data_IF_905202799364
#
_entry.id   IF_905202799364
#
_cell.length_a   1.000
_cell.length_b   1.000
_cell.length_c   1.000
_cell.angle_alpha   90.00
_cell.angle_beta   90.00
_cell.angle_gamma   90.00
#
_symmetry.space_group_name_H-M   'P 1'
#
loop_
_entity.id
_entity.type
_entity.pdbx_description
1 polymer ?
#
# COMPACT_ATOMS: atom_id res chain seq x y z
N UNK A 1 9.24 22.44 31.49
CA UNK A 1 9.09 22.74 30.12
C UNK A 1 9.02 22.28 28.87
N UNK A 2 8.14 21.13 28.84
CA UNK A 2 7.05 20.86 28.28
C UNK A 2 6.78 22.38 27.39
N UNK A 3 6.05 22.22 26.16
CA UNK A 3 5.30 21.26 24.88
C UNK A 3 5.80 21.31 23.61
N UNK A 4 5.28 20.48 22.60
CA UNK A 4 4.65 20.33 22.10
C UNK A 4 4.30 19.09 20.95
N UNK A 5 3.29 18.13 21.28
CA UNK A 5 3.29 17.15 20.52
C UNK A 5 2.37 17.77 19.20
N UNK A 6 2.48 17.29 18.11
CA UNK A 6 2.28 17.02 16.59
C UNK A 6 1.53 16.04 16.54
N UNK A 7 0.05 15.39 16.64
CA UNK A 7 -0.31 14.21 16.82
C UNK A 7 -0.39 13.98 15.06
N UNK A 8 0.11 12.60 14.54
CA UNK A 8 -0.22 11.38 13.19
C UNK A 8 -1.77 11.26 13.68
N UNK A 9 -2.49 11.36 12.68
CA UNK A 9 -3.98 10.25 12.52
C UNK A 9 -3.37 8.79 12.53
N UNK A 10 -3.70 8.15 13.98
CA UNK A 10 -3.70 6.90 14.47
C UNK A 10 -4.67 6.01 13.08
N UNK A 11 -3.87 5.86 12.25
CA UNK A 11 -4.89 4.43 11.78
C UNK A 11 -5.21 3.47 12.21
N UNK A 12 -6.44 3.05 12.97
CA UNK A 12 -6.92 2.12 13.84
C UNK A 12 -7.53 1.30 13.16
N UNK A 13 -6.43 0.03 12.66
CA UNK A 13 -6.90 -1.59 12.10
C UNK A 13 -7.38 -1.97 13.83
N UNK A 14 -8.89 -2.34 13.23
CA UNK A 14 -9.50 -3.32 14.41
C UNK A 14 -9.39 -4.90 13.65
N UNK A 15 -8.16 -5.91 13.92
CA UNK A 15 -8.17 -6.93 13.83
C UNK A 15 -9.24 -7.69 14.39
N UNK A 16 -10.66 -8.17 14.07
CA UNK A 16 -11.00 -9.13 14.80
C UNK A 16 -10.89 -10.45 14.15
N UNK A 17 -10.01 -11.02 14.67
CA UNK A 17 -9.47 -12.54 14.86
C UNK A 17 -11.09 -13.30 15.42
N UNK A 18 -12.19 -13.17 15.06
CA UNK A 18 -12.80 -14.15 15.30
C UNK A 18 -12.20 -15.58 15.04
N UNK A 19 -11.93 -16.03 16.18
CA UNK A 19 -11.33 -17.80 16.76
C UNK A 19 -12.97 -18.25 17.14
N UNK A 20 -13.37 -19.21 15.82
CA UNK A 20 -13.98 -19.89 16.04
C UNK A 20 -13.46 -21.26 17.17
N UNK A 21 -13.80 -21.01 17.80
CA UNK A 21 -13.23 -22.44 18.71
C UNK A 21 -14.38 -23.49 19.06
N UNK A 22 -14.82 -24.17 18.41
CA UNK A 22 -15.23 -25.51 18.83
C UNK A 22 -14.42 -26.10 20.35
N UNK A 23 -15.56 -25.28 21.34
CA UNK A 23 -15.39 -26.21 22.66
C UNK A 23 -16.91 -27.18 22.95
N UNK A 24 -15.81 -28.86 23.36
CA UNK A 24 -16.99 -29.03 24.15
C UNK A 24 -17.35 -28.75 25.62
N UNK A 25 -18.58 -28.60 25.82
CA UNK A 25 -18.41 -28.50 27.22
C UNK A 25 -17.98 -28.70 28.54
N UNK A 26 -17.07 -27.89 29.08
CA UNK A 26 -17.11 -27.75 30.41
C UNK A 26 -15.70 -26.78 30.62
N UNK A 27 -16.00 -26.01 32.30
CA UNK A 27 -15.51 -24.97 32.62
C UNK A 27 -15.53 -23.72 32.45
N UNK A 28 -16.15 -23.45 33.30
CA UNK A 28 -16.52 -21.75 33.60
C UNK A 28 -15.43 -21.44 34.52
N UNK A 29 -14.70 -20.07 33.72
CA UNK A 29 -14.32 -18.74 34.60
C UNK A 29 -13.64 -17.56 33.89
N UNK A 30 -13.64 -16.14 34.28
CA UNK A 30 -13.47 -15.10 32.99
C UNK A 30 -12.93 -14.40 32.76
N UNK A 31 -13.34 -13.08 31.95
CA UNK A 31 -12.40 -12.42 31.64
C UNK A 31 -11.13 -12.43 31.77
N UNK A 32 -10.09 -11.68 30.15
CA UNK A 32 -9.34 -11.18 29.95
C UNK A 32 -9.82 -10.05 28.33
N UNK A 33 -10.08 -8.71 29.15
CA UNK A 33 -9.34 -7.97 27.69
C UNK A 33 -7.98 -7.10 28.38
N UNK A 34 -7.32 -7.54 27.02
CA UNK A 34 -5.82 -7.01 27.50
C UNK A 34 -5.94 -5.44 26.24
N UNK A 35 -6.01 -4.64 27.53
CA UNK A 35 -5.44 -3.02 27.22
C UNK A 35 -4.87 -2.81 26.23
N UNK A 36 -4.31 -2.45 25.15
CA UNK A 36 -3.20 -2.42 24.55
C UNK A 36 -2.50 -0.95 24.83
N UNK A 37 -1.91 -0.97 25.68
CA UNK A 37 -1.28 0.38 26.23
C UNK A 37 -0.03 0.27 27.28
N UNK A 38 -0.08 -0.96 27.97
CA UNK A 38 1.24 -1.77 28.69
C UNK A 38 2.60 -2.33 27.85
N UNK A 39 3.20 -1.58 26.72
CA UNK A 39 4.67 -1.95 26.39
C UNK A 39 5.18 -1.44 27.04
N UNK A 40 5.63 -2.28 28.19
CA UNK A 40 7.39 -2.08 28.44
C UNK A 40 7.33 -3.45 29.54
N UNK A 41 6.84 -4.69 28.92
CA UNK A 41 6.90 -6.04 28.85
C UNK A 41 8.33 -6.87 28.34
N UNK A 42 9.19 -6.93 28.70
CA UNK A 42 10.54 -7.81 28.12
C UNK A 42 9.95 -8.75 27.95
N UNK A 43 9.75 -9.92 26.74
CA UNK A 43 9.11 -10.75 26.18
C UNK A 43 10.58 -11.98 26.31
N UNK A 44 10.21 -12.31 27.78
CA UNK A 44 11.36 -14.00 28.11
C UNK A 44 10.75 -14.69 27.02
N UNK A 45 11.06 -15.42 26.13
CA UNK A 45 10.95 -16.33 25.32
C UNK A 45 11.18 -17.86 26.00
N UNK A 46 10.25 -18.10 26.34
CA UNK A 46 10.21 -19.52 27.43
C UNK A 46 8.84 -19.99 26.46
N UNK A 47 10.06 -20.77 24.98
CA UNK A 47 9.02 -21.76 24.44
C UNK A 47 8.19 -22.68 24.86
N UNK A 48 6.96 -22.35 24.24
CA UNK A 48 5.99 -22.61 23.35
C UNK A 48 6.07 -22.29 21.71
N UNK A 49 6.33 -23.15 21.09
CA UNK A 49 6.12 -23.88 20.10
C UNK A 49 4.48 -23.66 19.67
N UNK A 50 4.14 -22.40 19.35
CA UNK A 50 2.77 -22.14 18.65
C UNK A 50 2.50 -22.68 17.47
N UNK A 51 1.78 -23.75 17.47
CA UNK A 51 1.35 -24.64 15.95
C UNK A 51 0.97 -23.66 14.97
N UNK A 52 1.57 -22.98 14.46
CA UNK A 52 1.32 -21.52 13.13
C UNK A 52 0.94 -22.54 12.18
N UNK A 53 0.12 -22.62 11.29
CA UNK A 53 -0.19 -23.21 10.18
C UNK A 53 1.26 -22.49 8.97
N UNK A 54 1.75 -23.74 8.49
CA UNK A 54 2.81 -23.27 7.28
C UNK A 54 2.31 -22.32 6.47
N UNK A 55 0.90 -22.25 6.01
CA UNK A 55 0.65 -20.66 4.81
C UNK A 55 0.87 -19.76 5.88
N UNK A 56 0.22 -19.48 7.27
CA UNK A 56 -0.03 -18.48 7.58
C UNK A 56 1.31 -17.56 8.01
N UNK A 57 2.47 -18.47 8.30
CA UNK A 57 3.76 -18.16 8.53
C UNK A 57 4.36 -17.07 7.22
N UNK A 58 4.48 -18.28 5.78
CA UNK A 58 4.60 -17.64 4.78
C UNK A 58 4.33 -15.77 4.55
N UNK A 59 2.81 -16.09 5.19
CA UNK A 59 1.97 -14.53 4.56
C UNK A 59 1.80 -13.79 6.24
N UNK A 60 2.62 -14.37 7.31
CA UNK A 60 3.25 -13.09 8.03
C UNK A 60 4.73 -12.62 7.65
N UNK A 61 5.21 -13.72 7.07
CA UNK A 61 6.63 -13.09 6.21
C UNK A 61 5.89 -11.94 5.15
N UNK A 62 5.26 -11.93 4.12
CA UNK A 62 4.06 -11.40 3.12
C UNK A 62 4.15 -10.03 3.55
N UNK A 63 3.17 -9.83 4.89
CA UNK A 63 3.24 -8.62 5.92
C UNK A 63 4.12 -8.05 6.45
N UNK A 64 4.93 -9.03 6.92
CA UNK A 64 6.09 -8.14 7.49
C UNK A 64 6.96 -7.73 6.39
N UNK A 65 6.77 -7.96 5.19
CA UNK A 65 7.96 -7.54 4.21
C UNK A 65 6.96 -6.73 3.30
N UNK A 66 5.44 -6.28 3.34
CA UNK A 66 4.92 -5.08 3.26
C UNK A 66 4.56 -4.26 4.18
N UNK A 67 4.95 -4.30 4.99
CA UNK A 67 5.75 -3.49 6.63
C UNK A 67 6.57 -3.65 6.52
N UNK A 68 7.60 -4.09 6.36
CA UNK A 68 9.06 -3.74 7.05
C UNK A 68 9.59 -2.91 5.85
N UNK A 69 9.10 -2.39 4.61
CA UNK A 69 9.10 -1.34 3.75
C UNK A 69 8.98 -0.11 4.74
N UNK A 70 8.15 -0.26 6.06
CA UNK A 70 8.64 0.46 6.65
C UNK A 70 9.22 0.62 8.04
N UNK A 71 10.47 -0.61 8.17
CA UNK A 71 11.13 -1.02 9.68
C UNK A 71 12.55 -1.31 9.49
N UNK A 72 13.05 -1.36 8.63
CA UNK A 72 14.71 -1.71 8.04
C UNK A 72 15.07 -0.39 7.33
N UNK A 73 14.29 0.33 7.03
CA UNK A 73 15.13 1.15 6.71
C UNK A 73 13.70 2.78 6.60
N UNK A 74 13.90 3.46 7.58
CA UNK A 74 13.59 4.70 7.35
C UNK A 74 14.20 5.54 6.31
N UNK A 75 14.94 5.16 5.04
CA UNK A 75 15.61 5.35 4.19
C UNK A 75 14.65 5.50 3.08
N UNK A 76 13.70 6.20 2.61
CA UNK A 76 13.18 6.51 1.40
C UNK A 76 12.23 5.51 0.40
N UNK A 77 11.13 5.53 0.56
CA UNK A 77 10.18 6.13 -0.43
C UNK A 77 10.35 7.54 -0.93
N UNK A 78 11.55 7.78 -1.02
CA UNK A 78 11.41 9.01 -1.97
C UNK A 78 10.46 8.93 -3.12
N UNK A 79 9.88 10.47 -3.42
CA UNK A 79 8.85 10.20 -4.63
C UNK A 79 7.36 10.62 -3.80
N UNK A 80 6.65 10.88 -5.15
CA UNK A 80 5.17 10.69 -4.90
C UNK A 80 4.48 9.63 -4.76
N UNK A 81 3.65 10.00 -3.88
CA UNK A 81 2.96 8.69 -3.11
C UNK A 81 1.81 9.35 -2.92
N UNK A 82 0.91 8.14 -3.61
CA UNK A 82 -0.77 8.10 -4.03
C UNK A 82 -1.36 6.80 -2.75
N UNK A 83 -2.16 7.51 -2.68
CA UNK A 83 -3.17 6.01 -1.63
C UNK A 83 -4.64 5.76 -2.17
N UNK A 84 -5.56 5.46 -2.43
CA UNK A 84 -6.96 4.64 -2.48
C UNK A 84 -7.24 4.10 -1.34
N UNK A 85 -7.96 4.44 -0.46
CA UNK A 85 -9.12 3.23 0.42
C UNK A 85 -10.22 3.03 -0.58
N UNK A 86 -10.17 1.54 -0.56
CA UNK A 86 -10.64 0.50 -1.04
C UNK A 86 -12.01 0.55 -0.20
N UNK A 87 -13.04 0.67 -0.85
CA UNK A 87 -14.30 0.38 -0.32
C UNK A 87 -15.32 -0.90 -0.90
N UNK A 88 -16.03 -1.54 -0.49
CA UNK A 88 -16.60 -2.77 -1.27
C UNK A 88 -18.06 -2.81 -1.04
N UNK A 89 -18.63 -3.25 -1.83
CA UNK A 89 -20.10 -3.07 -1.97
C UNK A 89 -20.97 -4.04 -0.81
N UNK A 90 -20.14 -4.99 -0.34
CA UNK A 90 -20.40 -5.99 0.55
C UNK A 90 -19.54 -5.91 1.96
N UNK A 91 -18.77 -4.73 2.44
CA UNK A 91 -18.00 -4.31 3.50
C UNK A 91 -16.75 -4.96 3.46
N UNK A 92 -15.93 -5.35 2.22
CA UNK A 92 -14.80 -5.23 1.91
C UNK A 92 -14.25 -4.31 2.15
N UNK A 93 -12.99 -4.06 2.80
CA UNK A 93 -11.96 -2.85 2.70
C UNK A 93 -10.64 -2.91 2.53
N UNK A 94 -9.69 -2.01 1.70
CA UNK A 94 -8.44 -1.70 1.48
C UNK A 94 -7.99 -0.53 1.10
N UNK A 95 -6.00 -0.71 1.41
CA UNK A 95 -5.55 -0.09 0.78
C UNK A 95 -4.95 -0.08 -0.04
N UNK A 96 -4.73 0.82 -1.23
CA UNK A 96 -3.96 0.53 -2.52
C UNK A 96 -3.01 1.80 -2.11
N UNK A 97 -1.24 1.63 -2.40
CA UNK A 97 -0.20 2.68 -2.17
C UNK A 97 0.42 2.87 -3.84
N UNK A 98 0.82 3.32 -3.79
CA UNK A 98 1.25 3.88 -5.19
C UNK A 98 2.56 4.70 -4.72
N UNK A 99 3.93 4.48 -5.39
CA UNK A 99 4.71 5.20 -4.82
C UNK A 99 5.80 5.29 -6.03
N UNK A 100 6.03 6.69 -6.66
CA UNK A 100 7.40 6.62 -7.54
C UNK A 100 8.30 7.92 -7.67
N UNK A 101 9.85 7.54 -7.88
CA UNK A 101 10.39 8.55 -7.63
C UNK A 101 10.74 8.74 -9.19
N UNK A 102 11.18 9.83 -9.61
CA UNK A 102 11.26 10.71 -10.75
C UNK A 102 12.35 9.81 -11.97
N UNK A 103 11.68 9.40 -12.99
CA UNK A 103 12.48 8.37 -13.89
C UNK A 103 12.54 6.92 -13.37
N UNK A 104 11.79 6.51 -12.64
CA UNK A 104 11.56 5.01 -12.53
C UNK A 104 10.09 4.56 -12.25
N UNK A 105 10.06 3.62 -12.54
CA UNK A 105 8.40 2.82 -12.20
C UNK A 105 7.73 3.05 -11.03
N UNK A 106 6.86 3.49 -10.99
CA UNK A 106 6.09 2.94 -9.48
C UNK A 106 6.43 1.79 -8.93
N UNK A 107 6.19 2.04 -7.78
CA UNK A 107 6.08 0.75 -6.78
C UNK A 107 4.53 0.29 -6.69
N UNK A 108 3.59 -0.53 -6.71
CA UNK A 108 2.18 -0.63 -5.96
C UNK A 108 2.23 -1.31 -4.58
N UNK A 109 1.45 -1.25 -3.44
CA UNK A 109 1.30 -1.89 -2.37
C UNK A 109 0.19 -2.09 -2.27
N UNK A 110 -0.58 -3.29 -2.43
CA UNK A 110 -2.25 -3.38 -2.44
C UNK A 110 -2.49 -4.42 -0.85
N UNK A 111 -3.48 -3.98 0.14
CA UNK A 111 -4.22 -4.76 1.10
C UNK A 111 -5.75 -4.69 1.52
N UNK A 112 -6.05 -6.03 1.16
CA UNK A 112 -7.34 -6.00 1.29
C UNK A 112 -7.81 -6.79 1.66
N UNK A 113 -9.29 -6.84 2.41
CA UNK A 113 -10.06 -7.75 2.90
C UNK A 113 -11.84 -8.09 2.74
N UNK A 114 -12.23 -9.00 2.43
CA UNK A 114 -13.77 -9.30 2.64
C UNK A 114 -13.84 -9.89 1.37
N UNK A 115 -12.74 -10.06 0.34
CA UNK A 115 -12.85 -10.42 -0.87
C UNK A 115 -13.12 -11.87 -1.02
N UNK A 116 -13.78 -12.34 -2.11
CA UNK A 116 -14.06 -13.82 -2.26
C UNK A 116 -12.85 -14.79 -2.12
N UNK A 117 -13.18 -15.88 -1.47
CA UNK A 117 -11.73 -16.77 -1.38
C UNK A 117 -11.40 -17.15 -2.46
N UNK A 118 -9.95 -17.73 -2.31
CA UNK A 118 -9.09 -18.04 -3.87
C UNK A 118 -9.53 -17.68 -5.06
N UNK A 119 -9.41 -16.67 -5.04
CA UNK A 119 -9.75 -16.24 -6.36
C UNK A 119 -8.76 -14.78 -6.93
N UNK A 120 -9.05 -14.59 -8.19
CA UNK A 120 -8.18 -13.54 -8.79
C UNK A 120 -8.74 -12.63 -8.86
N UNK A 121 -8.18 -11.01 -8.88
CA UNK A 121 -8.69 -9.60 -8.60
C UNK A 121 -7.96 -9.20 -9.46
N UNK A 122 -8.19 -8.01 -10.03
CA UNK A 122 -7.65 -7.53 -11.73
C UNK A 122 -8.25 -5.96 -10.48
N UNK A 123 -7.07 -5.04 -10.33
CA UNK A 123 -6.68 -4.06 -9.77
C UNK A 123 -6.33 -3.25 -11.57
N UNK A 124 -7.43 -1.80 -11.53
CA UNK A 124 -7.73 -1.38 -12.98
C UNK A 124 -7.80 -0.01 -12.34
N UNK A 125 -6.98 0.95 -12.88
CA UNK A 125 -7.29 2.49 -13.15
C UNK A 125 -8.49 2.51 -14.12
N UNK A 126 -9.04 3.93 -13.56
CA UNK A 126 -10.45 3.76 -14.81
C UNK A 126 -10.92 5.36 -14.83
N UNK A 127 -10.00 6.25 -15.51
CA UNK A 127 -9.85 7.85 -14.96
C UNK A 127 -11.15 8.15 -15.55
N UNK A 128 -12.32 7.40 -16.27
CA UNK A 128 -13.54 7.80 -16.73
C UNK A 128 -14.60 7.52 -15.73
N UNK A 129 -14.03 6.63 -14.57
CA UNK A 129 -15.38 6.23 -13.77
C UNK A 129 -15.59 7.82 -12.56
N UNK A 130 -16.76 7.24 -12.14
CA UNK A 130 -16.83 8.19 -11.07
C UNK A 130 -16.99 7.67 -10.05
N UNK A 131 -16.38 7.90 -8.64
CA UNK A 131 -16.80 7.20 -7.60
C UNK A 131 -17.86 6.47 -7.03
N UNK A 132 -18.69 7.51 -6.87
CA UNK A 132 -20.21 7.11 -6.75
C UNK A 132 -21.24 5.96 -7.86
N UNK A 133 -20.62 5.69 -8.77
CA UNK A 133 -21.04 4.89 -9.98
C UNK A 133 -20.56 3.81 -10.33
N UNK A 134 -18.69 3.11 -9.24
CA UNK A 134 -18.28 2.38 -9.78
C UNK A 134 -18.92 0.98 -9.39
N UNK A 135 -20.35 0.88 -9.31
CA UNK A 135 -20.79 -0.70 -8.84
C UNK A 135 -22.12 -0.49 -9.96
N UNK A 136 -22.29 0.48 -10.58
CA UNK A 136 -22.98 0.30 -11.87
C UNK A 136 -22.71 -0.91 -12.88
N UNK A 137 -23.77 -1.57 -13.41
CA UNK A 137 -23.32 -2.70 -14.49
C UNK A 137 -22.64 -1.78 -15.78
N UNK A 138 -21.77 -1.88 -16.42
CA UNK A 138 -21.64 -1.87 -17.82
C UNK A 138 -20.34 -1.23 -17.89
N UNK A 139 -19.79 -0.82 -17.02
CA UNK A 139 -18.86 0.26 -16.88
C UNK A 139 -17.66 -0.38 -17.89
N UNK A 140 -17.35 -1.64 -18.48
CA UNK A 140 -16.16 -1.94 -18.35
C UNK A 140 -15.65 -2.30 -19.74
N UNK A 141 -16.16 -1.92 -20.93
CA UNK A 141 -15.78 -2.69 -22.38
C UNK A 141 -14.39 -2.06 -22.52
N UNK A 142 -13.91 -0.36 -22.21
CA UNK A 142 -12.39 -0.24 -22.53
C UNK A 142 -12.42 0.88 -21.79
N UNK A 143 -12.47 1.00 -20.82
CA UNK A 143 -12.41 2.31 -19.85
C UNK A 143 -11.42 2.25 -18.90
N UNK A 144 -10.43 1.26 -18.78
CA UNK A 144 -9.86 1.03 -17.81
C UNK A 144 -7.70 0.59 -18.21
N UNK A 145 -6.93 0.65 -17.46
CA UNK A 145 -5.75 0.07 -17.43
C UNK A 145 -5.68 -0.65 -16.22
N UNK A 146 -5.60 -2.46 -16.54
CA UNK A 146 -4.72 -3.10 -15.30
C UNK A 146 -3.67 -2.57 -15.33
N UNK A 147 -3.34 -2.79 -13.97
CA UNK A 147 -2.27 -2.36 -12.83
C UNK A 147 -1.59 -3.75 -12.68
N UNK A 148 -2.08 -4.55 -11.86
CA UNK A 148 -1.84 -6.01 -11.36
C UNK A 148 -3.23 -7.01 -11.10
N UNK A 149 -2.71 -8.45 -11.34
CA UNK A 149 -3.45 -9.19 -10.57
C UNK A 149 -3.23 -9.79 -9.19
N UNK A 150 -3.94 -9.69 -8.38
CA UNK A 150 -3.92 -10.07 -7.37
C UNK A 150 -4.69 -11.47 -6.45
N UNK A 151 -4.26 -12.21 -6.09
CA UNK A 151 -5.37 -13.45 -5.75
C UNK A 151 -5.15 -13.20 -4.26
N UNK A 152 -7.16 -13.42 -4.08
CA UNK A 152 -7.42 -14.02 -2.10
C UNK A 152 -6.86 -15.16 -1.32
N UNK A 153 -6.45 -15.83 -0.30
CA UNK A 153 -6.54 -16.59 0.36
C UNK A 153 -7.85 -17.06 0.61
N UNK A 154 -7.62 -17.90 1.88
CA UNK A 154 -8.80 -18.72 1.92
C UNK A 154 -9.66 -18.02 3.18
N UNK A 155 -9.08 -16.81 3.13
CA UNK A 155 -9.62 -16.13 4.29
C UNK A 155 -10.19 -14.82 3.47
N UNK A 156 -10.53 -14.45 2.47
CA UNK A 156 -10.54 -13.47 1.32
C UNK A 156 -9.81 -12.41 1.68
N UNK A 157 -8.39 -12.47 2.25
CA UNK A 157 -7.56 -11.65 1.99
C UNK A 157 -6.55 -11.94 1.02
N UNK A 158 -6.12 -10.51 0.63
CA UNK A 158 -5.12 -10.31 -0.55
C UNK A 158 -4.21 -9.52 -0.27
N UNK A 159 -3.04 -9.73 -0.75
CA UNK A 159 -1.71 -8.84 -0.13
C UNK A 159 -1.18 -9.20 -1.40
N UNK A 160 -0.42 -7.63 -1.91
CA UNK A 160 0.35 -7.88 -3.17
C UNK A 160 1.42 -6.69 -2.25
N UNK A 161 2.75 -7.39 -1.64
CA UNK A 161 4.03 -5.93 -1.56
C UNK A 161 4.23 -5.29 -2.45
N UNK A 162 5.22 -4.42 -2.12
CA UNK A 162 5.36 -3.51 -3.14
C UNK A 162 6.01 -4.11 -4.37
N UNK A 163 5.54 -4.06 -5.84
CA UNK A 163 6.06 -4.29 -6.92
C UNK A 163 6.18 -3.46 -7.22
N UNK A 164 6.92 -3.65 -8.51
CA UNK A 164 6.97 -2.70 -9.68
C UNK A 164 5.88 -2.54 -10.68
N UNK A 165 5.22 -1.73 -11.18
CA UNK A 165 4.08 -1.60 -12.65
C UNK A 165 4.80 -0.78 -13.48
N UNK A 166 4.38 -0.81 -14.20
CA UNK A 166 4.29 -0.34 -15.92
C UNK A 166 3.14 0.43 -15.77
N UNK A 167 3.19 1.53 -14.78
CA UNK A 167 2.07 2.94 -14.74
C UNK A 167 2.61 4.19 -14.06
N UNK A 168 2.93 5.13 -15.26
CA UNK A 168 3.33 6.61 -14.23
C UNK A 168 2.15 7.11 -13.36
N UNK A 169 2.40 7.45 -12.26
CA UNK A 169 1.59 8.16 -11.28
C UNK A 169 2.08 9.70 -11.29
N UNK A 170 3.43 10.36 -11.65
CA UNK A 170 4.04 11.75 -11.42
C UNK A 170 3.28 12.70 -12.24
N UNK A 171 1.98 12.75 -12.26
CA UNK A 171 1.19 13.30 -13.45
C UNK A 171 -0.33 14.25 -12.30
N UNK A 172 -0.56 15.17 -12.04
CA UNK A 172 -1.85 15.56 -11.91
C UNK A 172 -2.83 15.43 -12.32
N UNK A 173 -2.88 14.53 -13.45
CA UNK A 173 -4.15 13.94 -14.02
C UNK A 173 -4.63 12.49 -13.61
N UNK A 174 -3.67 11.85 -12.88
CA UNK A 174 -4.03 10.75 -11.99
C UNK A 174 -4.43 10.71 -10.97
N UNK A 175 -4.39 12.11 -9.91
CA UNK A 175 -4.82 12.30 -9.04
C UNK A 175 -6.51 12.75 -9.04
N UNK A 176 -7.21 11.68 -7.93
CA UNK A 176 -8.76 12.16 -7.77
C UNK A 176 -9.30 10.95 -9.07
N UNK A 177 -8.57 10.11 -9.71
CA UNK A 177 -9.06 8.71 -10.36
C UNK A 177 -9.15 7.94 -9.51
N UNK A 178 -9.84 6.80 -10.21
CA UNK A 178 -10.60 5.70 -9.29
C UNK A 178 -9.84 4.66 -9.74
N UNK A 179 -9.40 3.66 -9.03
CA UNK A 179 -8.88 1.95 -9.06
C UNK A 179 -10.22 1.39 -8.46
N UNK A 180 -10.28 0.64 -9.55
CA UNK A 180 -11.18 -0.31 -9.27
C UNK A 180 -10.66 -2.05 -9.17
N UNK A 181 -11.22 -2.61 -8.51
CA UNK A 181 -11.27 -4.12 -8.35
C UNK A 181 -12.25 -5.19 -8.69
N UNK A 182 -11.47 -6.08 -9.55
CA UNK A 182 -12.68 -6.65 -10.62
C UNK A 182 -12.29 -8.16 -10.24
N UNK A 183 -13.46 -8.63 -9.94
CA UNK A 183 -12.99 -10.48 -9.77
C UNK A 183 -12.58 -10.72 -11.53
N UNK A 184 -11.47 -11.67 -11.36
CA UNK A 184 -10.96 -11.93 -12.82
C UNK A 184 -12.23 -13.23 -13.86
N UNK A 185 -12.31 -12.54 -15.08
CA UNK A 185 -12.93 -13.45 -15.77
C UNK A 185 -14.46 -12.92 -15.83
N UNK A 186 -14.72 -12.04 -14.50
CA UNK A 186 -16.00 -11.60 -14.49
C UNK A 186 -15.88 -9.73 -14.71
N UNK A 187 -17.48 -9.14 -15.23
CA UNK A 187 -17.23 -7.43 -14.92
C UNK A 187 -17.73 -7.24 -14.14
N UNK A 188 -17.82 -7.88 -12.60
CA UNK A 188 -18.28 -7.34 -11.18
C UNK A 188 -16.86 -6.15 -10.64
N UNK A 189 -17.56 -5.35 -10.57
CA UNK A 189 -16.61 -4.36 -9.67
C UNK A 189 -16.89 -4.67 -7.71
N UNK A 190 -15.74 -5.27 -7.32
CA UNK A 190 -16.03 -5.76 -5.76
C UNK A 190 -15.73 -4.63 -4.82
N UNK A 191 -14.60 -3.70 -5.08
CA UNK A 191 -14.24 -2.30 -4.56
C UNK A 191 -13.65 -1.47 -5.50
N UNK A 192 -13.90 -0.05 -4.52
CA UNK A 192 -13.39 1.21 -5.51
C UNK A 192 -12.96 1.61 -4.42
N UNK A 193 -11.88 3.22 -5.22
CA UNK A 193 -11.76 3.90 -3.76
C UNK A 193 -10.85 4.86 -5.24
N UNK A 194 -10.61 5.97 -4.86
CA UNK A 194 -10.04 7.13 -5.61
C UNK A 194 -8.80 7.55 -4.73
N UNK A 195 -7.76 7.73 -5.93
CA UNK A 195 -6.45 8.20 -5.74
C UNK A 195 -6.53 9.47 -5.17
N UNK A 196 -5.61 9.58 -3.80
CA UNK A 196 -5.73 10.76 -2.95
C UNK A 196 -4.03 10.81 -2.89
N UNK A 197 -3.24 11.97 -3.27
CA UNK A 197 -2.37 12.18 -1.95
C UNK A 197 -1.76 11.61 -0.70
N UNK A 198 -0.89 10.56 -0.80
CA UNK A 198 -0.41 10.03 0.60
C UNK A 198 0.76 11.56 1.20
N UNK A 199 0.53 12.02 1.88
CA UNK A 199 1.27 13.21 2.61
C UNK A 199 0.86 14.45 2.20
N UNK A 200 2.05 15.26 1.72
CA UNK A 200 2.08 16.46 1.78
C UNK A 200 1.90 16.72 0.66
N UNK A 201 1.05 17.64 -0.05
CA UNK A 201 0.85 18.39 -1.41
C UNK A 201 2.54 18.59 -1.97
N UNK A 202 3.31 19.79 -0.80
CA UNK A 202 4.73 19.74 -0.96
C UNK A 202 5.62 18.84 -1.58
N UNK A 203 5.20 17.62 -1.06
CA UNK A 203 6.18 16.56 -1.38
C UNK A 203 5.97 16.00 -2.42
N UNK A 204 4.45 15.85 -2.97
CA UNK A 204 4.37 15.35 -4.37
C UNK A 204 4.96 16.53 -5.14
N UNK A 205 4.81 17.74 -5.28
CA UNK A 205 5.06 18.48 -6.21
C UNK A 205 7.09 18.31 -6.36
N UNK A 206 7.66 18.12 -5.19
CA UNK A 206 8.84 17.87 -5.73
C UNK A 206 9.59 17.09 -5.71
N UNK A 207 8.22 15.80 -6.04
CA UNK A 207 8.50 14.55 -6.19
C UNK A 207 8.35 14.83 -8.03
N UNK A 208 7.34 15.94 -8.45
CA UNK A 208 7.56 15.83 -10.08
C UNK A 208 8.29 16.52 -10.73
N UNK A 209 8.45 17.40 -10.11
CA UNK A 209 9.89 18.47 -10.15
C UNK A 209 10.76 18.04 -10.69
N UNK A 210 11.16 16.43 -9.47
CA UNK A 210 12.33 16.42 -8.89
C UNK A 210 13.27 17.00 -8.63
N UNK A 211 14.25 16.46 -7.97
CA UNK A 211 15.31 17.47 -6.82
C UNK A 211 15.95 17.88 -8.65
N UNK A 212 16.71 19.04 -7.76
CA UNK A 212 17.37 19.69 -9.39
C UNK A 212 18.61 19.08 -9.45
N UNK A 213 18.84 18.21 -10.47
CA UNK A 213 20.32 17.55 -10.59
C UNK A 213 21.01 18.56 -11.08
N UNK A 214 21.28 19.98 -10.73
CA UNK A 214 21.77 20.89 -11.07
C UNK A 214 23.66 21.00 -10.90
N UNK A 215 23.78 19.77 -9.68
CA UNK A 215 24.95 18.93 -9.35
C UNK A 215 25.50 18.31 -10.70
N UNK A 216 24.83 17.36 -11.64
CA UNK A 216 25.45 16.78 -12.12
C UNK A 216 26.11 17.72 -13.64
N UNK A 217 25.22 18.53 -14.42
CA UNK A 217 25.37 19.86 -15.61
C UNK A 217 26.44 20.89 -14.92
N UNK A 218 26.62 21.15 -13.79
CA UNK A 218 27.81 21.90 -12.97
C UNK A 218 29.27 21.07 -13.26
N UNK A 219 29.38 20.10 -12.70
CA UNK A 219 30.71 19.48 -13.00
C UNK A 219 31.11 18.62 -14.36
N UNK A 220 29.63 18.60 -15.01
CA UNK A 220 30.63 18.69 -16.62
C UNK A 220 31.16 19.67 -17.38
N UNK A 221 30.13 20.68 -16.68
CA UNK A 221 30.58 22.14 -17.04
C UNK A 221 31.93 22.58 -16.94
N UNK A 222 32.67 22.86 -15.67
CA UNK A 222 33.29 22.78 -14.95
C UNK A 222 34.91 21.64 -15.50
N UNK A 223 34.56 20.63 -15.51
CA UNK A 223 35.41 19.88 -16.19
C UNK A 223 35.70 20.00 -17.52
N UNK A 224 34.78 20.63 -18.61
CA UNK A 224 35.11 20.88 -19.74
C UNK A 224 35.76 22.26 -19.91
N UNK A 225 35.64 22.99 -19.06
CA UNK A 225 36.18 24.44 -18.83
C UNK A 225 37.92 23.79 -18.24
N UNK A 226 37.67 23.33 -17.48
CA UNK A 226 39.40 23.17 -17.03
C UNK A 226 40.23 22.28 -18.48
N UNK A 227 39.24 21.36 -18.98
CA UNK A 227 40.22 20.43 -20.67
C UNK A 227 39.94 21.40 -21.23
N UNK A 228 39.79 22.27 -22.07
CA UNK A 228 40.02 23.69 -22.26
C UNK A 228 40.72 24.15 -22.26
N UNK A 229 41.07 24.65 -21.26
CA UNK A 229 42.44 25.52 -20.16
C UNK A 229 43.49 24.69 -20.00
N UNK A 230 43.96 23.37 -19.76
CA UNK A 230 44.90 22.94 -19.67
C UNK A 230 45.42 22.53 -21.22
N UNK A 231 44.34 22.31 -22.69
CA UNK A 231 44.48 22.28 -23.80
C UNK A 231 45.19 23.71 -24.53
N UNK A 232 44.66 24.77 -24.24
CA UNK A 232 45.34 25.83 -24.42
C UNK A 232 46.10 26.99 -23.61
N UNK A 233 46.51 26.53 -22.34
CA UNK A 233 47.97 27.00 -21.99
C UNK A 233 49.28 25.79 -22.52
#
# INVERSE_FOLDING_TARGET
>A
MMKDLIGFPKIRFLMKLKQRQQITPNVVDPGYSVNLWDLNTTINMQNRTLNVDPTDRIRIEELEMALAGKRHDSQWIEGGRLEARLTGFRGGEGILELAQRKGQNPKLLAIMTGLQENRNFHLIYAPEVELSSCYKAGLMKDQGKKLITVDSDNRGMAIQPWTEIDFHILDDAVIDKVILVIEAGTSNVVDCGKLQIHGNVSDWQRAMNGSPTTLRVAVTYFVAVLVALLIFA
#
